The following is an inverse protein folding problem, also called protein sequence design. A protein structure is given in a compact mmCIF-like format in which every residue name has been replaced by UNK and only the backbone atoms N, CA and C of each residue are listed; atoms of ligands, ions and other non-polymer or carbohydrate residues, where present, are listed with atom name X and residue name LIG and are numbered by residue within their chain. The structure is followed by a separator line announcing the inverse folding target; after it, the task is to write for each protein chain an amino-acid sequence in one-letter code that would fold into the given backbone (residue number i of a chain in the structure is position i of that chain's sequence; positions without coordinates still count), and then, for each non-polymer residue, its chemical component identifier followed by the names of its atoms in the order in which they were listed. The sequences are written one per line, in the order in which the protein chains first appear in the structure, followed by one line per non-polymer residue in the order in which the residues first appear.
data_IF_337626232588
#
_entry.id   IF_337626232588
#
_cell.length_a   1.000
_cell.length_b   1.000
_cell.length_c   1.000
_cell.angle_alpha   90.00
_cell.angle_beta   90.00
_cell.angle_gamma   90.00
#
_symmetry.space_group_name_H-M   'P 1'
#
loop_
_entity.id
_entity.type
_entity.pdbx_description
1 polymer ?
#
# COMPACT_ATOMS: atom_id res chain seq x y z
N UNK A 1 -11.14 30.83 -27.17
CA UNK A 1 -10.07 30.83 -27.73
C UNK A 1 -8.75 31.70 -28.16
N UNK A 2 -9.20 33.15 -28.10
CA UNK A 2 -8.20 34.41 -28.26
C UNK A 2 -7.34 33.93 -26.66
N UNK A 3 -7.76 33.69 -25.61
CA UNK A 3 -7.12 33.74 -24.55
C UNK A 3 -5.85 32.40 -24.80
N UNK A 4 -6.34 31.05 -25.40
CA UNK A 4 -5.13 30.23 -25.56
C UNK A 4 -4.02 30.57 -26.25
N UNK A 5 -4.00 31.79 -27.42
CA UNK A 5 -3.35 31.89 -27.99
C UNK A 5 -2.11 32.66 -27.61
N UNK A 6 -2.76 33.88 -26.97
CA UNK A 6 -1.98 34.73 -26.27
C UNK A 6 -1.32 33.80 -24.65
N UNK A 7 -1.48 32.87 -24.48
CA UNK A 7 -1.36 32.32 -22.61
C UNK A 7 0.09 31.08 -23.40
N UNK A 8 -0.31 30.53 -24.49
CA UNK A 8 1.09 29.64 -24.91
C UNK A 8 2.17 30.71 -25.51
N UNK A 9 1.85 31.98 -26.08
CA UNK A 9 3.04 32.56 -26.97
C UNK A 9 3.76 33.15 -25.79
N UNK A 10 2.98 33.82 -24.34
CA UNK A 10 3.54 34.30 -23.20
C UNK A 10 4.45 33.26 -22.76
N UNK A 11 4.20 32.06 -22.53
CA UNK A 11 5.00 31.01 -22.06
C UNK A 11 5.95 30.43 -22.44
N UNK A 12 5.99 30.00 -24.00
CA UNK A 12 6.80 29.52 -24.74
C UNK A 12 8.02 30.82 -25.14
N UNK A 13 9.55 30.78 -24.57
CA UNK A 13 10.43 31.28 -24.75
C UNK A 13 11.65 30.74 -25.69
N UNK A 14 11.76 29.43 -25.64
CA UNK A 14 12.42 28.76 -25.57
C UNK A 14 11.96 27.23 -25.93
N UNK A 15 12.94 26.21 -27.03
CA UNK A 15 12.41 24.93 -27.09
C UNK A 15 12.26 24.06 -25.74
N UNK A 16 12.76 24.47 -24.98
CA UNK A 16 12.63 23.37 -23.79
C UNK A 16 11.43 24.07 -22.94
N UNK A 17 10.89 24.93 -23.13
CA UNK A 17 9.39 25.79 -22.42
C UNK A 17 8.77 24.51 -23.81
N UNK A 18 8.67 24.95 -25.19
CA UNK A 18 8.00 23.88 -25.24
C UNK A 18 7.68 21.92 -25.11
N UNK A 19 8.68 21.61 -25.12
CA UNK A 19 8.99 20.28 -24.31
C UNK A 19 8.61 20.15 -22.98
N UNK A 20 9.07 21.17 -22.02
CA UNK A 20 8.54 21.23 -20.98
C UNK A 20 6.99 21.15 -20.72
N UNK A 21 6.26 22.28 -21.47
CA UNK A 21 4.55 22.27 -21.97
C UNK A 21 4.27 20.49 -22.28
N UNK A 22 4.97 20.06 -23.55
CA UNK A 22 4.51 18.78 -24.02
C UNK A 22 4.88 17.70 -22.62
N UNK A 23 5.47 17.59 -21.83
CA UNK A 23 5.44 16.60 -21.06
C UNK A 23 4.61 16.45 -20.19
N UNK A 24 4.31 17.97 -18.86
CA UNK A 24 3.49 18.24 -18.21
C UNK A 24 2.24 18.03 -18.45
N UNK A 25 1.51 18.23 -19.65
CA UNK A 25 0.27 17.99 -20.06
C UNK A 25 0.10 17.07 -21.24
N UNK A 26 1.09 15.80 -21.43
CA UNK A 26 0.84 14.94 -21.69
C UNK A 26 0.37 14.79 -22.82
N UNK A 27 0.72 15.94 -23.98
CA UNK A 27 0.29 16.25 -25.14
C UNK A 27 1.05 14.59 -26.08
N UNK A 28 0.66 14.57 -26.89
CA UNK A 28 1.19 13.25 -27.91
C UNK A 28 1.35 14.17 -29.33
N UNK A 29 2.76 13.50 -29.99
CA UNK A 29 3.31 14.10 -31.38
C UNK A 29 2.27 14.58 -32.05
N UNK A 30 1.00 13.83 -32.38
CA UNK A 30 -0.12 13.95 -33.19
C UNK A 30 -0.90 15.40 -32.26
N UNK A 31 -1.38 15.10 -31.38
CA UNK A 31 -2.25 16.47 -30.50
C UNK A 31 -1.02 17.88 -30.39
N UNK A 32 -0.23 17.56 -30.50
CA UNK A 32 1.17 18.76 -30.51
C UNK A 32 1.09 19.07 -32.35
N UNK A 33 0.94 18.02 -33.16
CA UNK A 33 1.28 18.51 -34.38
C UNK A 33 0.14 19.30 -34.94
N UNK A 34 -1.09 19.11 -34.41
CA UNK A 34 -2.43 19.69 -34.93
C UNK A 34 -2.40 20.64 -34.34
N UNK A 35 -1.98 21.25 -33.03
CA UNK A 35 -1.41 22.57 -32.50
C UNK A 35 -0.95 23.44 -33.20
N UNK A 36 0.33 22.74 -33.76
CA UNK A 36 1.15 23.53 -34.94
C UNK A 36 0.66 23.76 -36.19
N UNK A 37 0.16 23.13 -36.88
CA UNK A 37 -0.92 23.49 -37.75
C UNK A 37 -1.59 24.71 -37.75
N UNK A 38 -2.73 24.49 -36.92
CA UNK A 38 -3.94 25.42 -36.24
C UNK A 38 -3.00 26.95 -36.17
N UNK A 39 -1.88 26.83 -35.31
CA UNK A 39 -1.16 28.00 -34.86
C UNK A 39 -0.19 28.50 -36.19
N UNK A 40 0.02 27.61 -37.03
CA UNK A 40 1.32 27.82 -38.24
C UNK A 40 0.55 28.99 -38.73
N UNK A 41 -0.76 29.13 -39.22
CA UNK A 41 -1.43 30.25 -39.86
C UNK A 41 -1.27 31.94 -39.03
N UNK A 42 -0.94 31.71 -38.15
CA UNK A 42 -0.50 32.96 -37.34
C UNK A 42 1.05 33.54 -36.71
N UNK A 43 1.78 32.27 -36.56
CA UNK A 43 3.03 32.92 -36.29
C UNK A 43 3.85 31.57 -36.07
N UNK A 44 5.25 31.57 -36.49
CA UNK A 44 6.37 30.47 -36.13
C UNK A 44 6.39 29.69 -34.72
N UNK A 45 5.76 28.56 -34.65
CA UNK A 45 6.49 27.95 -33.55
C UNK A 45 7.52 27.10 -33.93
N UNK A 46 8.33 26.37 -33.14
CA UNK A 46 9.32 25.02 -33.22
C UNK A 46 8.30 23.77 -33.91
N UNK A 47 9.39 23.43 -34.92
CA UNK A 47 8.99 21.76 -34.98
C UNK A 47 8.66 21.26 -34.55
N UNK A 48 8.14 20.15 -34.96
CA UNK A 48 8.34 18.71 -34.26
C UNK A 48 9.57 18.26 -33.92
N UNK A 49 9.96 17.95 -35.43
CA UNK A 49 11.32 17.12 -35.57
C UNK A 49 12.70 18.17 -34.87
N UNK A 50 12.15 19.31 -34.24
CA UNK A 50 13.54 20.46 -33.54
C UNK A 50 12.96 19.73 -31.53
N UNK A 51 11.90 19.34 -31.59
CA UNK A 51 11.12 18.95 -29.90
C UNK A 51 11.81 17.48 -29.68
N UNK A 52 11.95 16.61 -30.90
CA UNK A 52 11.80 15.30 -30.99
C UNK A 52 13.73 14.96 -30.50
N UNK A 53 14.42 16.16 -31.43
CA UNK A 53 15.63 16.14 -31.59
C UNK A 53 16.76 16.59 -29.88
N UNK A 54 15.33 17.41 -29.54
CA UNK A 54 15.80 18.52 -28.15
C UNK A 54 15.76 17.47 -27.23
N UNK A 55 14.48 16.70 -27.43
CA UNK A 55 14.16 15.47 -26.52
C UNK A 55 15.09 14.33 -26.17
N UNK A 56 15.69 13.47 -27.71
CA UNK A 56 16.86 12.81 -27.39
C UNK A 56 17.82 13.33 -27.45
N UNK A 57 18.35 14.28 -27.32
CA UNK A 57 19.74 15.13 -26.49
C UNK A 57 19.40 15.01 -25.30
N UNK A 58 18.56 15.72 -24.49
CA UNK A 58 17.71 15.50 -23.08
C UNK A 58 18.27 14.17 -22.65
N UNK A 59 17.28 13.17 -23.56
CA UNK A 59 17.34 11.97 -22.59
C UNK A 59 18.86 10.72 -22.70
N UNK A 60 19.67 11.62 -23.61
CA UNK A 60 21.26 10.92 -24.05
C UNK A 60 21.85 11.63 -22.09
N UNK A 61 21.02 12.30 -21.55
CA UNK A 61 21.95 12.92 -20.61
C UNK A 61 21.42 11.78 -19.16
N UNK A 62 20.88 11.07 -19.53
CA UNK A 62 20.21 10.24 -18.26
C UNK A 62 20.64 8.64 -18.16
N UNK A 63 21.57 8.40 -17.42
CA UNK A 63 22.22 7.30 -17.09
C UNK A 63 21.29 6.14 -17.38
N UNK A 64 20.24 5.39 -18.54
CA UNK A 64 19.60 4.67 -18.39
C UNK A 64 20.17 3.28 -18.63
N UNK A 65 19.76 2.62 -17.91
CA UNK A 65 20.66 0.83 -18.35
C UNK A 65 19.03 0.33 -18.87
N UNK A 66 19.35 -0.48 -20.11
CA UNK A 66 18.31 -1.32 -21.10
C UNK A 66 18.79 -2.65 -20.80
N UNK A 67 17.49 -3.44 -20.73
CA UNK A 67 17.87 -5.15 -21.21
C UNK A 67 16.73 -5.02 -21.82
N UNK A 68 16.55 -6.28 -22.45
CA UNK A 68 15.06 -6.82 -22.62
C UNK A 68 13.61 -6.66 -22.42
N UNK A 69 13.82 -6.72 -21.14
CA UNK A 69 12.42 -6.75 -20.19
C UNK A 69 12.85 -5.76 -19.22
N UNK A 70 13.83 -4.93 -18.57
CA UNK A 70 13.57 -3.76 -18.23
C UNK A 70 14.58 -2.10 -18.52
N UNK A 71 14.32 -1.46 -17.76
CA UNK A 71 14.66 0.17 -18.00
C UNK A 71 15.02 0.59 -16.71
N UNK A 72 16.07 0.85 -16.23
CA UNK A 72 16.44 1.54 -15.15
C UNK A 72 17.48 2.40 -14.49
N UNK A 73 17.94 3.12 -13.74
CA UNK A 73 18.82 3.85 -13.79
C UNK A 73 19.99 3.58 -12.43
N UNK A 74 21.09 3.90 -12.41
CA UNK A 74 22.09 3.83 -11.26
C UNK A 74 21.10 4.40 -10.31
N UNK A 75 21.47 3.79 -9.00
CA UNK A 75 20.40 3.79 -7.68
C UNK A 75 21.14 4.86 -7.20
N UNK A 76 22.42 5.46 -7.29
CA UNK A 76 23.03 6.65 -6.71
C UNK A 76 22.57 8.36 -7.91
N UNK A 77 22.42 8.25 -8.70
CA UNK A 77 21.50 8.82 -9.69
C UNK A 77 19.91 9.19 -9.50
N UNK A 78 19.71 8.50 -8.68
CA UNK A 78 17.73 8.52 -8.74
C UNK A 78 18.20 8.92 -6.83
N UNK A 79 18.83 8.55 -6.21
CA UNK A 79 19.10 9.43 -4.98
C UNK A 79 19.33 10.58 -4.80
N UNK A 80 20.56 10.91 -5.82
CA UNK A 80 20.94 12.31 -5.94
C UNK A 80 19.59 13.22 -6.64
N UNK A 81 18.85 12.93 -7.72
CA UNK A 81 17.85 13.06 -7.99
C UNK A 81 16.56 13.57 -6.75
N UNK A 82 16.43 12.53 -6.18
CA UNK A 82 15.65 13.02 -4.79
C UNK A 82 15.89 13.94 -4.43
N UNK A 83 17.03 13.62 -3.46
CA UNK A 83 17.68 14.63 -2.78
C UNK A 83 17.66 16.16 -3.52
N UNK A 84 17.70 16.09 -4.76
CA UNK A 84 17.86 17.57 -5.21
C UNK A 84 15.94 18.25 -5.59
N UNK A 85 14.94 17.30 -5.26
CA UNK A 85 13.78 17.68 -5.61
C UNK A 85 13.40 17.38 -3.90
N UNK A 86 13.81 16.95 -2.70
CA UNK A 86 13.68 17.30 -1.65
C UNK A 86 14.23 18.87 -1.12
N UNK A 87 15.27 19.20 -1.88
CA UNK A 87 16.23 20.42 -1.32
C UNK A 87 15.11 21.31 -1.93
N UNK A 88 13.89 21.37 -2.56
CA UNK A 88 12.64 22.20 -3.10
C UNK A 88 11.70 22.72 -1.79
N UNK A 89 12.19 21.82 -0.82
CA UNK A 89 10.92 21.78 0.31
C UNK A 89 11.26 21.77 1.77
N UNK A 90 13.01 21.00 1.39
CA UNK A 90 13.62 21.83 2.79
C UNK A 90 15.13 22.14 2.60
N UNK A 91 15.43 23.29 2.77
CA UNK A 91 16.54 23.44 2.63
C UNK A 91 17.79 23.29 3.14
N UNK A 92 17.85 22.54 4.10
CA UNK A 92 18.82 22.57 5.35
C UNK A 92 18.92 20.94 5.02
N UNK A 93 18.48 20.14 4.00
CA UNK A 93 18.98 18.59 3.75
C UNK A 93 20.66 18.74 4.50
N UNK A 94 21.40 19.35 4.09
CA UNK A 94 22.90 19.02 4.59
C UNK A 94 23.07 19.28 6.15
N UNK A 95 22.35 19.69 6.74
CA UNK A 95 22.38 19.50 8.10
C UNK A 95 22.27 18.04 8.89
N UNK A 96 21.84 17.33 8.20
CA UNK A 96 21.12 15.46 8.48
C UNK A 96 22.07 15.15 8.43
N UNK A 97 22.76 13.86 9.07
CA UNK A 97 23.90 12.81 9.45
C UNK A 97 23.05 11.78 8.00
N UNK A 98 22.21 11.50 8.00
CA UNK A 98 21.43 10.69 7.86
C UNK A 98 20.00 11.46 6.71
N UNK A 99 20.09 10.68 5.59
CA UNK A 99 18.75 10.99 4.87
C UNK A 99 18.02 9.58 4.56
N UNK A 100 16.75 9.72 4.37
CA UNK A 100 15.81 8.42 4.32
C UNK A 100 15.48 8.10 3.05
N UNK A 101 15.58 7.06 1.92
CA UNK A 101 15.42 7.14 1.08
C UNK A 101 14.57 6.06 0.94
N UNK A 102 13.10 6.13 0.86
CA UNK A 102 12.24 5.15 0.53
C UNK A 102 11.82 4.62 -0.80
N UNK A 103 12.16 3.75 -0.76
CA UNK A 103 11.94 2.16 -1.89
C UNK A 103 11.27 2.00 -1.89
N UNK A 104 9.74 2.66 -3.21
CA UNK A 104 8.81 2.02 -3.03
C UNK A 104 8.79 1.28 -4.68
N UNK A 105 8.10 0.12 -3.88
CA UNK A 105 8.15 -1.35 -5.41
C UNK A 105 6.42 -1.38 -5.43
N UNK A 106 5.95 -1.38 -6.97
CA UNK A 106 4.60 -1.53 -6.77
C UNK A 106 4.10 -2.66 -8.15
N UNK A 107 3.63 -2.95 -8.19
CA UNK A 107 2.91 -3.69 -9.50
C UNK A 107 1.95 -2.83 -10.56
N UNK A 108 1.82 -3.57 -11.85
CA UNK A 108 0.98 -2.49 -12.84
C UNK A 108 0.67 -3.30 -13.93
N UNK A 109 -0.45 -3.13 -14.40
CA UNK A 109 -0.54 -3.71 -15.85
C UNK A 109 -0.50 -2.19 -16.75
N UNK A 110 0.53 -3.08 -18.21
CA UNK A 110 0.81 -2.27 -18.99
C UNK A 110 0.23 -2.54 -19.98
N UNK A 111 -0.99 -2.47 -20.56
CA UNK A 111 -1.69 -3.61 -21.82
C UNK A 111 -1.79 -4.77 -20.91
N UNK A 112 -0.86 -5.84 -22.01
CA UNK A 112 -1.07 -7.04 -21.48
C UNK A 112 0.07 -7.52 -20.77
N UNK A 113 0.93 -6.54 -20.51
CA UNK A 113 2.10 -7.05 -19.58
C UNK A 113 2.01 -6.37 -17.85
N UNK A 114 2.31 -7.67 -17.31
CA UNK A 114 2.72 -6.94 -15.60
C UNK A 114 3.90 -6.38 -15.48
N UNK A 115 4.18 -5.26 -14.92
CA UNK A 115 5.39 -4.19 -14.98
C UNK A 115 5.67 -4.35 -13.65
N UNK A 116 6.12 -4.01 -12.98
CA UNK A 116 6.78 -3.87 -11.67
C UNK A 116 7.70 -2.38 -11.50
N UNK A 117 6.84 -1.18 -11.45
CA UNK A 117 7.59 0.15 -11.44
C UNK A 117 8.43 0.40 -10.00
N UNK A 118 9.54 0.78 -9.99
CA UNK A 118 10.31 1.00 -8.72
C UNK A 118 10.62 2.63 -8.93
N UNK A 119 9.99 3.26 -7.81
CA UNK A 119 10.65 4.65 -7.45
C UNK A 119 11.49 5.21 -5.93
N UNK A 120 11.78 5.92 -6.21
CA UNK A 120 12.36 6.45 -4.57
C UNK A 120 11.67 8.12 -4.10
N UNK A 121 12.09 8.21 -3.27
CA UNK A 121 11.76 9.39 -2.69
C UNK A 121 12.78 10.16 -1.30
N UNK A 122 13.02 11.07 -1.27
CA UNK A 122 14.02 11.22 0.08
C UNK A 122 12.74 11.62 1.26
N UNK A 123 12.33 11.12 2.18
CA UNK A 123 11.34 11.50 3.30
C UNK A 123 11.77 12.77 4.01
N UNK A 124 12.78 12.91 4.34
CA UNK A 124 13.02 14.00 4.78
C UNK A 124 12.70 15.43 4.12
N UNK A 125 12.38 15.43 2.38
CA UNK A 125 11.62 16.49 1.63
C UNK A 125 10.03 16.46 1.93
N UNK A 126 9.70 15.71 3.19
CA UNK A 126 8.34 15.73 3.76
C UNK A 126 7.23 15.62 2.33
N UNK A 127 5.92 15.67 2.49
CA UNK A 127 4.78 14.75 2.08
C UNK A 127 4.96 15.33 0.62
N UNK A 128 5.36 16.67 0.29
CA UNK A 128 5.60 17.39 -1.21
C UNK A 128 6.32 16.19 -2.50
N UNK A 129 7.36 15.73 -1.48
CA UNK A 129 8.23 13.90 -2.25
C UNK A 129 7.49 12.88 -2.54
N UNK A 130 6.24 12.98 -1.76
CA UNK A 130 5.58 11.61 -1.85
C UNK A 130 4.73 11.69 -2.81
N UNK A 131 4.22 12.89 -3.73
CA UNK A 131 3.52 12.86 -4.74
C UNK A 131 4.30 12.64 -6.35
N UNK A 132 3.02 11.82 -6.86
CA UNK A 132 2.89 11.11 -8.56
C UNK A 132 4.21 12.12 -8.80
N UNK A 133 4.15 13.05 -9.10
CA UNK A 133 4.88 14.23 -9.91
C UNK A 133 6.30 14.54 -9.14
N UNK A 134 6.89 13.81 -7.93
CA UNK A 134 8.01 14.20 -7.58
C UNK A 134 8.81 12.78 -7.21
N UNK A 135 7.90 12.14 -7.20
CA UNK A 135 8.27 10.47 -7.35
C UNK A 135 9.77 10.10 -8.29
N UNK A 136 10.91 10.18 -7.67
CA UNK A 136 12.16 9.84 -8.76
C UNK A 136 11.79 8.16 -9.29
N UNK A 137 11.60 8.12 -10.39
CA UNK A 137 11.80 6.38 -11.12
C UNK A 137 13.33 5.77 -11.15
N UNK A 138 13.02 4.95 -10.25
CA UNK A 138 14.08 4.37 -10.47
C UNK A 138 14.40 3.04 -11.67
N UNK A 139 13.65 2.56 -11.87
CA UNK A 139 13.03 1.30 -13.09
C UNK A 139 12.00 0.80 -13.08
N UNK A 140 11.74 0.30 -14.48
CA UNK A 140 10.09 -0.63 -14.66
C UNK A 140 11.02 -2.09 -15.18
N UNK A 141 10.44 -3.12 -14.23
CA UNK A 141 10.83 -4.32 -14.89
C UNK A 141 9.33 -4.81 -15.17
N UNK A 142 9.66 -5.78 -16.30
CA UNK A 142 8.24 -6.40 -16.85
C UNK A 142 8.82 -7.72 -16.48
N UNK A 143 7.50 -8.54 -15.65
CA UNK A 143 7.45 -9.43 -14.60
C UNK A 143 6.42 -10.19 -15.52
N UNK A 144 6.71 -12.07 -15.17
CA UNK A 144 5.69 -12.36 -15.59
C UNK A 144 4.56 -12.44 -14.96
N UNK A 145 5.00 -12.58 -13.33
CA UNK A 145 3.53 -12.69 -12.50
C UNK A 145 4.44 -11.72 -10.97
N UNK A 146 4.02 -11.17 -10.41
CA UNK A 146 4.39 -11.19 -8.87
C UNK A 146 4.37 -12.40 -7.71
N UNK A 147 5.33 -12.74 -7.54
CA UNK A 147 6.08 -13.77 -6.68
C UNK A 147 7.79 -13.45 -6.39
N UNK A 148 8.25 -13.64 -4.89
CA UNK A 148 9.80 -13.77 -4.86
C UNK A 148 10.63 -14.27 -6.01
N UNK A 149 10.38 -15.75 -6.32
CA UNK A 149 11.01 -16.00 -7.13
C UNK A 149 11.37 -15.43 -8.63
N UNK A 150 10.09 -15.02 -8.96
CA UNK A 150 9.96 -14.40 -10.89
C UNK A 150 10.35 -12.93 -10.43
N UNK A 151 10.02 -12.45 -9.65
CA UNK A 151 11.16 -11.02 -9.11
C UNK A 151 12.66 -11.25 -9.10
N UNK A 152 12.93 -12.22 -8.54
CA UNK A 152 14.18 -12.58 -8.56
C UNK A 152 14.93 -12.89 -9.46
N UNK A 153 14.70 -13.48 -10.95
CA UNK A 153 14.83 -13.61 -12.07
C UNK A 153 14.50 -12.30 -13.00
N UNK A 154 14.05 -11.72 -12.75
CA UNK A 154 13.90 -10.40 -13.48
C UNK A 154 14.82 -9.30 -12.93
N UNK A 155 14.50 -9.39 -11.56
CA UNK A 155 16.01 -7.47 -11.41
C UNK A 155 17.46 -8.56 -11.50
N UNK A 156 18.05 -7.72 -12.41
CA UNK A 156 19.09 -7.69 -12.08
C UNK A 156 19.95 -7.74 -11.31
N UNK A 157 21.19 -8.68 -11.15
CA UNK A 157 21.74 -8.58 -10.10
C UNK A 157 22.76 -7.52 -9.85
N UNK A 158 23.04 -6.65 -10.51
CA UNK A 158 23.86 -5.37 -11.05
C UNK A 158 22.92 -4.65 -10.17
N UNK A 159 21.75 -4.58 -10.81
CA UNK A 159 20.84 -3.32 -10.16
C UNK A 159 20.73 -3.79 -8.55
N UNK A 160 20.89 -5.07 -8.08
CA UNK A 160 20.43 -4.94 -6.59
C UNK A 160 21.79 -4.93 -5.73
N UNK A 161 22.95 -5.25 -6.12
CA UNK A 161 24.21 -4.69 -5.69
C UNK A 161 24.42 -3.21 -5.70
N UNK A 162 23.59 -2.30 -6.76
CA UNK A 162 24.34 -1.04 -6.97
C UNK A 162 23.15 -0.53 -6.01
N UNK A 163 22.18 -1.13 -5.66
CA UNK A 163 20.88 -0.29 -4.57
C UNK A 163 22.17 -0.87 -2.84
N UNK A 164 22.69 -1.87 -3.02
CA UNK A 164 23.60 -2.40 -1.41
C UNK A 164 24.66 -1.52 -1.45
N UNK A 165 25.46 -0.76 -2.46
CA UNK A 165 26.71 0.19 -2.92
C UNK A 165 26.47 0.97 -2.13
N UNK A 166 25.20 1.70 -2.38
CA UNK A 166 25.12 3.59 -2.17
C UNK A 166 24.59 3.29 -0.71
N UNK A 167 25.83 4.09 0.04
CA UNK A 167 25.75 4.06 1.47
C UNK A 167 25.83 5.24 2.10
N UNK A 168 26.09 6.15 1.15
CA UNK A 168 26.59 7.79 1.74
C UNK A 168 26.85 8.47 0.60
N UNK A 169 26.58 9.89 0.39
CA UNK A 169 26.40 10.57 -0.09
C UNK A 169 27.37 12.01 -0.08
N UNK A 170 27.99 12.52 -0.66
CA UNK A 170 28.44 13.77 -0.65
C UNK A 170 27.56 15.20 -0.91
N UNK A 171 27.33 15.80 -0.22
CA UNK A 171 26.47 17.34 -0.26
C UNK A 171 27.12 18.41 0.10
N UNK A 172 27.82 19.27 -0.75
CA UNK A 172 28.22 20.65 -0.13
C UNK A 172 29.48 20.33 0.68
N UNK A 173 30.22 19.18 -0.10
CA UNK A 173 30.98 18.42 1.14
C UNK A 173 31.47 18.01 2.15
N UNK A 174 29.90 17.96 2.90
CA UNK A 174 29.62 16.55 3.87
C UNK A 174 29.39 15.40 3.21
N UNK A 175 29.69 14.64 4.30
CA UNK A 175 29.34 13.04 3.68
C UNK A 175 28.24 12.93 4.69
N UNK A 176 26.83 12.62 4.11
CA UNK A 176 26.04 12.17 4.43
C UNK A 176 25.42 10.62 4.44
N UNK A 177 24.59 10.04 5.17
CA UNK A 177 24.21 8.52 5.58
C UNK A 177 23.23 8.14 4.82
N UNK A 178 23.08 7.14 3.63
CA UNK A 178 21.80 6.87 3.17
C UNK A 178 21.41 6.07 3.61
N UNK A 179 19.96 5.87 4.68
CA UNK A 179 19.57 4.96 4.65
C UNK A 179 18.27 4.62 3.81
N UNK A 180 18.05 3.15 3.49
CA UNK A 180 16.83 2.93 2.49
C UNK A 180 15.93 2.20 3.38
N UNK A 181 14.57 2.79 2.66
CA UNK A 181 13.81 2.12 3.64
C UNK A 181 12.60 1.48 2.64
N UNK A 182 12.02 0.11 2.90
CA UNK A 182 10.92 -0.01 2.28
C UNK A 182 9.26 0.40 2.11
N UNK A 183 9.20 0.49 0.93
CA UNK A 183 7.71 1.19 0.67
C UNK A 183 7.04 -0.11 0.15
N UNK A 184 5.85 -0.08 0.03
CA UNK A 184 4.90 -1.28 -0.88
C UNK A 184 4.03 -1.54 -0.09
N UNK A 185 3.03 -2.27 -0.66
CA UNK A 185 1.66 -2.97 -0.37
C UNK A 185 2.05 -3.80 0.53
N UNK A 186 1.27 -4.43 1.21
CA UNK A 186 1.11 -5.67 2.26
C UNK A 186 1.77 -6.69 1.77
N UNK A 187 1.45 -7.31 0.34
CA UNK A 187 2.12 -8.10 -0.45
C UNK A 187 3.43 -8.36 -1.14
N UNK A 188 3.63 -7.19 -1.57
CA UNK A 188 4.96 -6.15 -1.97
C UNK A 188 5.69 -7.07 -1.01
N UNK A 189 5.43 -6.28 -0.03
CA UNK A 189 6.42 -7.15 1.66
C UNK A 189 6.44 -8.11 1.90
N UNK A 190 5.37 -8.90 1.55
CA UNK A 190 5.55 -10.63 1.51
C UNK A 190 6.20 -11.27 0.52
N UNK A 191 6.40 -10.66 -1.00
CA UNK A 191 7.59 -10.72 -1.82
C UNK A 191 9.02 -10.83 -1.53
N UNK A 192 9.02 -9.30 -0.94
CA UNK A 192 10.52 -8.85 -0.50
C UNK A 192 11.13 -9.53 0.70
N UNK A 193 10.45 -10.02 1.67
CA UNK A 193 10.51 -11.08 2.75
C UNK A 193 10.46 -12.03 2.52
N UNK A 194 10.40 -12.85 1.39
CA UNK A 194 10.05 -14.35 0.97
C UNK A 194 9.24 -15.10 1.95
N UNK A 195 8.24 -14.65 2.48
CA UNK A 195 6.93 -14.83 3.10
C UNK A 195 5.97 -15.59 2.19
N UNK A 196 5.17 -17.01 3.07
CA UNK A 196 4.46 -18.19 2.70
C UNK A 196 3.09 -17.39 2.47
N UNK A 197 2.85 -15.66 2.71
CA UNK A 197 1.51 -15.07 2.64
C UNK A 197 0.55 -15.19 3.27
N UNK A 198 -0.56 -14.52 3.12
CA UNK A 198 -1.75 -13.73 4.18
C UNK A 198 -2.52 -15.34 4.13
N UNK A 199 -2.64 -16.30 3.56
CA UNK A 199 -3.49 -17.41 3.44
C UNK A 199 -2.58 -18.48 4.15
N UNK A 200 -1.73 -18.37 5.01
CA UNK A 200 -0.34 -19.13 5.83
C UNK A 200 -1.34 -18.82 7.47
N UNK A 201 -0.02 -19.91 7.79
CA UNK A 201 -0.76 -20.25 9.12
C UNK A 201 0.10 -19.20 9.85
N UNK A 202 0.59 -17.93 9.40
CA UNK A 202 1.65 -17.21 10.44
C UNK A 202 1.58 -16.08 8.87
N UNK A 203 0.61 -15.57 9.07
CA UNK A 203 0.20 -14.43 8.07
C UNK A 203 0.81 -12.81 8.03
N UNK A 204 0.26 -12.45 9.32
CA UNK A 204 1.21 -11.14 10.00
C UNK A 204 2.96 -11.14 9.54
N UNK A 205 3.42 -10.14 8.42
CA UNK A 205 4.87 -9.84 8.21
C UNK A 205 5.50 -9.43 9.34
N UNK A 206 5.10 -8.91 10.28
CA UNK A 206 5.81 -7.96 11.16
C UNK A 206 6.24 -9.35 12.74
N UNK A 207 5.17 -10.14 12.84
CA UNK A 207 5.18 -11.20 13.80
C UNK A 207 5.30 -12.44 13.40
N UNK A 208 5.28 -13.87 14.62
CA UNK A 208 5.16 -14.94 13.99
C UNK A 208 3.65 -15.75 14.81
N UNK A 209 2.79 -14.66 14.70
CA UNK A 209 1.28 -14.83 15.69
C UNK A 209 1.21 -15.79 14.29
N UNK A 210 0.21 -16.99 15.01
CA UNK A 210 -0.64 -17.76 14.46
C UNK A 210 -2.27 -17.42 14.23
N UNK A 211 -2.54 -17.80 13.27
CA UNK A 211 -3.60 -17.53 12.51
C UNK A 211 -4.74 -17.25 13.12
N UNK A 212 -4.78 -17.96 14.36
CA UNK A 212 -6.13 -18.55 15.23
C UNK A 212 -5.99 -17.76 16.32
N UNK A 213 -4.57 -16.98 16.76
CA UNK A 213 -4.51 -16.03 17.56
C UNK A 213 -4.29 -14.81 17.50
N UNK A 214 -4.13 -14.05 15.74
CA UNK A 214 -4.12 -12.67 15.21
C UNK A 214 -5.05 -11.73 16.02
N UNK A 215 -6.24 -12.13 16.71
CA UNK A 215 -7.41 -11.33 17.84
C UNK A 215 -6.57 -11.32 19.33
N UNK A 216 -5.65 -12.01 19.41
CA UNK A 216 -5.18 -11.33 20.90
C UNK A 216 -4.39 -10.38 20.93
N UNK A 217 -4.49 -9.54 21.40
CA UNK A 217 -3.91 -8.14 21.55
C UNK A 217 -3.78 -8.46 23.56
N UNK A 218 -3.14 -7.34 24.08
CA UNK A 218 -2.89 -6.29 25.47
C UNK A 218 -4.19 -6.88 26.66
N UNK A 219 -5.50 -6.86 26.21
CA UNK A 219 -6.39 -7.30 26.59
C UNK A 219 -6.84 -8.21 26.40
N UNK A 220 -6.37 -8.74 25.89
CA UNK A 220 -6.94 -10.33 25.42
C UNK A 220 -6.32 -11.87 25.69
N UNK A 221 -4.90 -11.85 26.50
CA UNK A 221 -3.78 -12.45 26.16
C UNK A 221 -4.38 -13.52 26.88
N UNK A 222 -4.13 -14.90 26.82
CA UNK A 222 -4.29 -15.91 28.08
C UNK A 222 -3.27 -17.20 27.74
N UNK A 223 -3.79 -17.96 28.34
CA UNK A 223 -3.35 -19.39 29.01
C UNK A 223 -3.58 -20.35 28.18
N UNK A 224 -2.77 -21.04 27.48
CA UNK A 224 -2.61 -22.17 26.52
C UNK A 224 -2.22 -23.11 27.05
N UNK A 225 -2.72 -24.70 26.94
CA UNK A 225 -2.31 -25.90 27.61
C UNK A 225 -1.77 -26.45 25.97
N UNK A 226 -0.33 -26.54 25.27
CA UNK A 226 0.43 -27.80 24.60
C UNK A 226 1.11 -28.58 24.68
N UNK A 227 0.55 -29.57 24.18
CA UNK A 227 0.93 -31.12 24.70
C UNK A 227 2.03 -31.48 23.43
N UNK A 228 3.09 -31.35 24.28
CA UNK A 228 4.21 -31.70 23.04
C UNK A 228 5.22 -32.95 22.95
N UNK A 229 5.85 -33.18 22.40
CA UNK A 229 6.05 -34.57 22.26
C UNK A 229 5.58 -35.82 21.69
N UNK A 230 5.95 -37.31 21.57
CA UNK A 230 5.29 -38.57 20.83
C UNK A 230 5.16 -39.54 21.81
N UNK A 231 4.39 -40.38 22.10
CA UNK A 231 3.93 -41.74 22.60
C UNK A 231 3.92 -41.17 24.03
N UNK A 232 4.58 -41.85 24.59
CA UNK A 232 5.06 -41.92 26.81
C UNK A 232 5.31 -40.79 27.05
N UNK A 233 6.41 -39.90 26.00
CA UNK A 233 6.84 -38.73 26.29
C UNK A 233 5.99 -37.29 26.05
N UNK A 234 4.43 -38.00 25.91
CA UNK A 234 3.51 -36.07 26.15
C UNK A 234 3.64 -35.59 27.15
N UNK A 235 3.77 -34.52 27.50
CA UNK A 235 4.01 -33.60 28.32
C UNK A 235 3.17 -32.42 27.99
N UNK A 236 1.80 -32.08 28.85
CA UNK A 236 1.50 -30.76 28.42
C UNK A 236 2.12 -29.33 29.05
N UNK A 237 2.65 -28.57 28.70
CA UNK A 237 2.90 -27.09 29.12
C UNK A 237 2.03 -26.10 29.00
N UNK A 238 2.13 -25.21 30.03
CA UNK A 238 0.70 -24.19 29.99
C UNK A 238 1.66 -22.80 28.86
N UNK A 239 1.18 -22.04 28.18
CA UNK A 239 1.79 -20.96 27.01
C UNK A 239 1.40 -20.09 27.13
N UNK A 240 1.96 -18.77 27.49
CA UNK A 240 1.42 -17.61 27.49
C UNK A 240 0.86 -16.83 25.70
N UNK A 241 -0.34 -17.17 25.67
CA UNK A 241 -0.49 -16.45 24.38
C UNK A 241 -0.67 -15.14 24.53
N UNK A 242 0.05 -14.11 24.11
CA UNK A 242 0.49 -12.78 24.74
C UNK A 242 0.09 -12.03 23.39
N UNK A 243 0.49 -10.41 23.67
CA UNK A 243 0.58 -9.49 22.46
C UNK A 243 1.67 -9.68 21.81
N UNK A 244 2.02 -9.40 20.32
CA UNK A 244 2.88 -9.61 19.96
C UNK A 244 3.94 -8.55 19.37
N UNK A 245 4.94 -8.16 19.09
CA UNK A 245 5.33 -6.21 18.43
C UNK A 245 6.38 -6.68 17.51
N UNK A 246 6.22 -5.68 16.45
CA UNK A 246 6.84 -6.18 15.33
C UNK A 246 8.32 -5.59 15.60
N UNK A 247 8.96 -5.17 15.97
CA UNK A 247 10.58 -4.95 16.59
C UNK A 247 11.35 -5.79 17.97
N UNK A 248 10.27 -6.42 19.16
CA UNK A 248 10.94 -7.01 19.89
C UNK A 248 11.10 -8.57 20.12
N UNK A 249 11.95 -9.28 19.53
CA UNK A 249 11.41 -10.74 19.20
C UNK A 249 11.31 -11.24 20.44
N UNK A 250 11.55 -10.61 21.78
CA UNK A 250 10.97 -11.56 23.11
C UNK A 250 9.38 -11.33 22.62
N UNK A 251 8.65 -10.49 22.04
CA UNK A 251 7.36 -10.35 21.87
C UNK A 251 6.66 -11.27 20.48
N UNK A 252 7.79 -12.02 19.83
CA UNK A 252 8.10 -12.78 18.69
C UNK A 252 7.66 -11.59 17.13
N UNK A 253 8.33 -10.96 17.38
CA UNK A 253 9.15 -9.99 16.30
C UNK A 253 9.80 -10.72 15.34
N UNK A 254 9.38 -10.77 14.10
CA UNK A 254 10.03 -11.62 12.52
C UNK A 254 11.95 -10.58 12.77
N UNK A 255 12.76 -11.43 11.96
CA UNK A 255 14.10 -11.35 12.34
C UNK A 255 14.26 -11.85 11.23
N UNK A 256 15.58 -11.55 10.39
CA UNK A 256 16.00 -12.08 9.40
C UNK A 256 17.03 -12.99 9.72
N UNK A 257 17.21 -13.25 10.97
CA UNK A 257 18.36 -14.23 11.38
C UNK A 257 17.45 -15.17 11.88
N UNK A 258 16.08 -15.19 12.45
CA UNK A 258 15.45 -16.39 12.84
C UNK A 258 14.73 -16.79 11.56
N UNK A 259 14.66 -16.23 10.13
CA UNK A 259 14.23 -16.38 8.71
C UNK A 259 15.31 -17.62 8.39
N UNK A 260 16.41 -16.88 8.46
CA UNK A 260 17.60 -17.90 7.73
C UNK A 260 18.14 -18.93 8.67
N UNK A 261 17.64 -18.90 10.43
CA UNK A 261 17.98 -20.23 10.57
C UNK A 261 16.71 -21.54 10.07
N UNK A 262 15.05 -20.60 10.02
CA UNK A 262 14.27 -21.37 10.25
C UNK A 262 14.11 -22.06 9.07
N UNK A 263 14.78 -21.25 7.89
CA UNK A 263 15.17 -21.94 6.27
C UNK A 263 16.00 -23.05 6.44
N UNK A 264 17.35 -23.12 7.08
CA UNK A 264 18.16 -24.02 6.57
C UNK A 264 17.45 -25.29 7.88
N UNK A 265 16.37 -25.43 8.34
CA UNK A 265 15.78 -26.83 9.30
C UNK A 265 14.71 -27.11 8.56
N UNK A 266 13.78 -26.18 8.22
CA UNK A 266 12.55 -26.42 7.86
C UNK A 266 11.80 -25.34 7.10
N UNK A 267 11.87 -25.36 5.74
CA UNK A 267 11.21 -23.99 4.62
C UNK A 267 9.42 -24.14 5.29
N UNK A 268 9.26 -23.25 5.00
CA UNK A 268 7.27 -22.77 5.60
C UNK A 268 7.45 -23.02 7.24
N UNK A 269 8.43 -22.85 7.74
CA UNK A 269 8.22 -23.05 9.39
C UNK A 269 8.28 -21.35 9.35
N UNK A 270 7.03 -21.30 10.74
CA UNK A 270 6.68 -19.62 11.07
C UNK A 270 6.05 -18.79 9.69
N UNK A 271 6.32 -19.66 8.83
CA UNK A 271 5.57 -18.74 7.56
C UNK A 271 6.90 -18.36 6.45
N UNK A 272 8.07 -18.37 6.94
CA UNK A 272 9.53 -18.29 6.18
C UNK A 272 9.50 -19.45 5.04
N UNK A 273 9.30 -18.93 3.41
CA UNK A 273 9.12 -19.65 2.46
C UNK A 273 10.39 -19.92 1.65
N UNK A 274 11.24 -18.57 1.33
CA UNK A 274 12.73 -18.43 0.99
C UNK A 274 13.08 -17.30 1.45
N UNK A 275 14.54 -17.32 1.08
CA UNK A 275 15.54 -16.05 1.53
C UNK A 275 14.79 -14.67 0.86
N UNK A 276 14.95 -13.48 1.61
CA UNK A 276 14.53 -12.16 0.83
C UNK A 276 15.16 -11.87 -0.39
N UNK A 277 14.11 -11.22 -0.91
CA UNK A 277 14.57 -10.83 -2.63
C UNK A 277 15.89 -10.02 -2.68
N UNK A 278 16.25 -8.93 -1.70
CA UNK A 278 16.94 -8.44 -1.63
C UNK A 278 18.37 -8.71 -0.80
N UNK A 279 17.98 -9.95 -0.11
CA UNK A 279 18.67 -10.36 1.27
C UNK A 279 18.82 -9.66 2.32
N UNK A 280 20.00 -9.03 3.01
CA UNK A 280 20.00 -8.30 4.39
C UNK A 280 19.69 -6.65 3.85
N UNK A 281 19.24 -6.27 2.69
CA UNK A 281 19.25 -4.91 2.43
C UNK A 281 18.13 -3.97 3.31
N UNK A 282 17.05 -4.70 3.89
CA UNK A 282 15.99 -4.45 4.21
C UNK A 282 15.67 -5.69 5.98
N UNK A 283 15.97 -4.92 6.86
CA UNK A 283 15.10 -5.50 7.93
C UNK A 283 13.72 -5.56 8.05
N UNK A 284 12.87 -6.51 8.89
CA UNK A 284 11.79 -6.30 9.14
C UNK A 284 10.82 -4.46 9.67
N UNK A 285 11.81 -4.10 10.19
CA UNK A 285 11.80 -2.73 11.06
C UNK A 285 12.15 -1.62 9.80
N UNK A 286 12.14 -2.23 8.59
CA UNK A 286 12.46 -0.98 7.35
C UNK A 286 11.09 -1.06 6.59
N UNK A 287 10.18 -1.63 7.14
CA UNK A 287 8.84 -1.32 6.42
C UNK A 287 7.69 -0.74 7.04
N UNK A 288 6.87 -0.44 7.31
CA UNK A 288 5.75 -0.17 7.98
C UNK A 288 4.29 -0.30 7.06
N UNK A 289 3.55 -0.11 7.96
CA UNK A 289 2.25 -0.36 6.96
C UNK A 289 1.29 0.28 6.15
N UNK A 290 1.44 0.44 5.12
CA UNK A 290 0.59 1.35 3.85
C UNK A 290 -0.36 1.80 4.40
N UNK A 291 -0.96 3.61 5.21
CA UNK A 291 -2.15 3.55 5.35
C UNK A 291 -3.24 3.88 4.58
N UNK A 292 -2.91 3.77 2.95
CA UNK A 292 -3.90 3.39 1.98
C UNK A 292 -4.54 2.05 2.19
N UNK A 293 -3.45 1.20 1.82
CA UNK A 293 -4.31 -0.78 1.92
C UNK A 293 -4.67 -0.71 2.83
N UNK A 294 -4.25 -0.29 4.26
CA UNK A 294 -5.07 -0.88 5.45
C UNK A 294 -6.48 -0.21 5.58
N UNK A 295 -6.75 1.05 5.30
CA UNK A 295 -8.51 1.77 5.06
C UNK A 295 -8.71 0.82 4.31
N UNK A 296 -8.39 0.43 2.49
CA UNK A 296 -9.23 -0.27 1.82
C UNK A 296 -9.22 -1.68 2.35
N UNK A 297 -8.38 -2.52 2.82
CA UNK A 297 -9.18 -3.82 3.06
C UNK A 297 -9.57 -4.30 4.38
N UNK A 298 -9.33 -3.11 5.16
CA UNK A 298 -10.19 -2.83 6.96
C UNK A 298 -11.81 -2.78 6.14
N UNK A 299 -11.78 -2.01 4.96
CA UNK A 299 -13.63 -1.51 5.22
C UNK A 299 -13.54 -2.79 3.97
N UNK A 300 -12.94 -3.25 3.34
CA UNK A 300 -13.52 -4.56 2.06
C UNK A 300 -13.81 -5.39 3.48
N UNK A 301 -13.17 -5.93 4.42
CA UNK A 301 -13.62 -7.11 5.51
C UNK A 301 -14.61 -6.64 5.67
N UNK A 302 -15.04 -5.32 6.47
CA UNK A 302 -16.46 -5.25 7.80
C UNK A 302 -16.91 -5.07 6.47
N UNK A 303 -17.13 -4.66 5.15
CA UNK A 303 -18.34 -4.52 4.08
C UNK A 303 -18.76 -5.96 3.94
N UNK A 304 -17.91 -6.93 2.93
CA UNK A 304 -17.72 -8.25 3.90
C UNK A 304 -18.48 -8.80 4.45
N UNK A 305 -18.41 -8.88 5.81
CA UNK A 305 -19.02 -9.41 6.71
C UNK A 305 -20.45 -9.19 7.09
N UNK A 306 -20.59 -7.21 6.59
CA UNK A 306 -22.05 -7.13 6.88
C UNK A 306 -22.43 -7.63 5.76
N UNK A 307 -21.91 -7.81 4.19
CA UNK A 307 -22.88 -8.49 2.85
C UNK A 307 -23.36 -9.77 3.59
N UNK A 308 -22.64 -10.64 4.25
CA UNK A 308 -22.68 -11.88 4.48
C UNK A 308 -23.41 -12.20 5.60
N UNK A 309 -23.61 -10.92 6.56
CA UNK A 309 -24.39 -11.28 7.79
C UNK A 309 -26.00 -11.17 6.86
N UNK A 310 -25.77 -9.80 6.30
CA UNK A 310 -27.51 -9.33 5.85
C UNK A 310 -27.81 -10.57 4.67
N UNK A 311 -26.79 -11.40 4.59
CA UNK A 311 -27.08 -12.51 3.13
C UNK A 311 -27.89 -13.63 4.19
N UNK A 312 -27.77 -13.59 5.56
CA UNK A 312 -28.64 -14.69 6.24
C UNK A 312 -30.15 -13.65 7.11
N UNK A 313 -30.75 -15.19 6.22
CA UNK A 313 -32.75 -14.22 6.40
C UNK A 313 -33.20 -15.45 7.04
N UNK A 314 -32.78 -16.69 7.50
CA UNK A 314 -33.57 -17.50 7.77
C UNK A 314 -34.76 -18.11 7.27
N UNK A 315 -34.94 -17.87 5.78
CA UNK A 315 -35.96 -17.92 4.79
C UNK A 315 -35.29 -18.87 4.18
N UNK A 316 -35.96 -19.83 2.83
CA UNK A 316 -35.29 -20.50 2.04
C UNK A 316 -35.75 -20.03 0.58
N UNK A 317 -35.50 -20.23 -0.45
CA UNK A 317 -36.12 -20.21 -1.78
C UNK A 317 -36.18 -18.69 -2.38
N UNK A 318 -37.78 -18.83 -2.89
CA UNK A 318 -38.29 -17.45 -2.93
C UNK A 318 -38.22 -16.70 -2.43
N UNK A 319 -38.82 -16.83 -1.04
CA UNK A 319 -38.80 -15.64 0.00
C UNK A 319 -37.45 -15.20 0.20
N UNK A 320 -37.11 -15.83 0.50
CA UNK A 320 -35.36 -15.86 0.76
C UNK A 320 -34.72 -14.78 -0.30
N UNK A 321 -34.86 -15.19 -1.40
CA UNK A 321 -34.81 -14.46 -3.21
C UNK A 321 -35.39 -12.78 -2.51
N UNK A 322 -36.74 -13.08 -2.53
CA UNK A 322 -37.50 -11.41 -2.35
C UNK A 322 -36.69 -10.53 -1.41
N UNK A 323 -36.00 -11.13 -0.71
CA UNK A 323 -35.72 -10.50 0.77
C UNK A 323 -33.94 -10.36 0.54
N UNK A 324 -33.94 -10.72 -0.09
CA UNK A 324 -32.10 -10.47 -0.55
C UNK A 324 -32.15 -9.21 -1.55
N UNK A 325 -33.16 -9.31 -2.82
CA UNK A 325 -33.43 -8.68 -3.65
C UNK A 325 -33.75 -6.83 -3.22
N UNK A 326 -34.29 -7.10 -2.11
CA UNK A 326 -35.03 -6.07 -1.08
C UNK A 326 -33.96 -5.24 -0.63
N UNK A 327 -33.02 -5.64 -0.45
CA UNK A 327 -31.69 -5.57 0.65
C UNK A 327 -30.96 -4.69 -0.37
N UNK A 328 -30.64 -5.06 -1.76
CA UNK A 328 -29.65 -5.25 -2.84
C UNK A 328 -30.12 -4.16 -3.23
N UNK A 329 -31.25 -3.56 -3.47
CA UNK A 329 -31.96 -2.18 -3.98
C UNK A 329 -31.80 -1.12 -3.28
N UNK A 330 -31.96 -1.43 -1.89
CA UNK A 330 -31.31 -0.72 -1.17
C UNK A 330 -30.19 0.07 -0.90
N UNK A 331 -28.66 -0.94 -1.09
CA UNK A 331 -27.79 -0.82 -1.18
C UNK A 331 -27.63 0.23 -2.49
N UNK A 332 -28.18 -0.69 -3.40
CA UNK A 332 -27.61 0.27 -4.85
C UNK A 332 -28.10 1.37 -4.51
N UNK A 333 -29.41 1.44 -3.76
CA UNK A 333 -29.79 3.31 -3.90
C UNK A 333 -28.82 4.17 -2.73
N UNK A 334 -28.41 3.46 -2.15
CA UNK A 334 -27.62 4.28 -1.06
C UNK A 334 -26.45 4.60 -1.81
N UNK A 335 -25.67 3.32 -2.88
CA UNK A 335 -24.60 3.26 -3.24
C UNK A 335 -24.57 4.92 -4.87
N UNK A 336 -25.50 4.88 -5.24
CA UNK A 336 -25.81 5.55 -6.31
C UNK A 336 -25.54 7.13 -5.64
N UNK A 337 -26.91 7.19 -4.62
CA UNK A 337 -26.62 8.79 -4.02
C UNK A 337 -25.46 9.00 -3.29
N UNK A 338 -24.01 8.20 -2.72
CA UNK A 338 -23.30 9.12 -2.30
C UNK A 338 -22.01 8.53 -2.75
N UNK A 339 -22.02 7.38 -3.88
CA UNK A 339 -20.75 7.32 -4.18
C UNK A 339 -21.04 7.42 -6.09
N UNK A 340 -22.38 7.26 -6.52
CA UNK A 340 -22.68 7.70 -7.83
C UNK A 340 -22.44 6.15 -8.77
N UNK A 341 -22.39 5.01 -8.21
CA UNK A 341 -22.30 3.74 -8.55
C UNK A 341 -23.77 3.13 -8.29
N UNK A 342 -24.47 2.59 -9.84
CA UNK A 342 -25.24 1.90 -10.24
C UNK A 342 -25.15 0.30 -10.18
N UNK A 343 -25.93 -0.66 -9.45
CA UNK A 343 -25.89 -1.98 -9.71
C UNK A 343 -24.58 -2.51 -8.98
N UNK A 344 -23.95 -2.00 -8.40
CA UNK A 344 -22.86 -2.46 -7.34
C UNK A 344 -23.00 -3.56 -6.58
N UNK A 345 -23.87 -3.99 -5.77
CA UNK A 345 -24.55 -5.33 -5.54
C UNK A 345 -25.54 -5.80 -6.26
N UNK A 346 -25.08 -6.94 -6.30
CA UNK A 346 -25.81 -8.04 -6.80
C UNK A 346 -26.27 -9.35 -6.52
N UNK A 347 -26.86 -9.95 -6.80
CA UNK A 347 -27.03 -11.47 -6.11
C UNK A 347 -26.15 -12.30 -6.84
N UNK A 348 -25.50 -12.82 -5.99
CA UNK A 348 -24.66 -14.00 -6.08
C UNK A 348 -24.87 -15.42 -5.99
N UNK A 349 -24.52 -16.50 -6.54
CA UNK A 349 -25.06 -17.80 -6.56
C UNK A 349 -23.61 -18.48 -5.75
N UNK A 350 -23.66 -19.50 -4.46
CA UNK A 350 -22.34 -19.80 -4.24
C UNK A 350 -22.90 -20.90 -3.72
N UNK A 351 -23.20 -22.45 -4.29
CA UNK A 351 -23.45 -23.96 -4.35
C UNK A 351 -25.04 -23.89 -3.61
N UNK A 352 -26.04 -22.78 -4.28
CA UNK A 352 -27.12 -22.83 -4.19
C UNK A 352 -27.73 -22.18 -3.49
N UNK A 353 -27.04 -21.66 -2.57
CA UNK A 353 -27.33 -20.32 -1.71
C UNK A 353 -26.83 -19.01 -2.38
N UNK A 354 -28.13 -18.25 -2.35
CA UNK A 354 -28.06 -16.77 -2.85
C UNK A 354 -27.74 -16.01 -1.55
N UNK A 355 -26.64 -14.84 -2.23
CA UNK A 355 -25.70 -14.12 -1.26
C UNK A 355 -25.94 -12.90 -1.97
N UNK A 356 -25.24 -11.60 -0.94
CA UNK A 356 -25.02 -10.25 -1.38
C UNK A 356 -23.93 -10.42 -1.51
N UNK A 357 -23.53 -10.10 -2.74
CA UNK A 357 -22.31 -9.59 -3.44
C UNK A 357 -21.87 -8.88 -3.62
N UNK A 358 -20.51 -8.12 -3.84
CA UNK A 358 -20.11 -6.36 -4.60
C UNK A 358 -19.63 -7.15 -5.66
N UNK A 359 -19.51 -6.16 -6.72
CA UNK A 359 -19.16 -6.60 -8.04
C UNK A 359 -18.31 -5.22 -8.18
N UNK A 360 -17.20 -5.24 -7.98
CA UNK A 360 -15.96 -4.57 -7.89
C UNK A 360 -15.52 -3.87 -6.47
N UNK A 361 -14.58 -3.13 -6.37
CA UNK A 361 -13.88 -2.35 -5.13
C UNK A 361 -14.59 -0.99 -5.36
N UNK A 362 -14.76 -0.11 -4.37
CA UNK A 362 -14.56 1.18 -3.90
C UNK A 362 -13.17 1.46 -3.40
N UNK A 363 -12.65 2.51 -4.07
CA UNK A 363 -11.76 3.29 -3.97
C UNK A 363 -11.71 3.96 -2.96
N UNK A 364 -10.32 4.46 -2.00
CA UNK A 364 -10.07 4.84 -0.22
C UNK A 364 -11.19 6.14 -0.50
N UNK A 365 -11.38 7.16 -1.69
CA UNK A 365 -12.29 8.33 -1.41
C UNK A 365 -13.54 7.36 -1.40
N UNK A 366 -14.08 6.77 -2.45
CA UNK A 366 -15.67 5.79 -2.43
C UNK A 366 -15.79 5.14 -1.18
N UNK A 367 -14.86 4.84 -0.71
CA UNK A 367 -15.34 4.10 0.62
C UNK A 367 -15.75 5.28 1.74
N UNK A 368 -15.20 6.12 1.87
CA UNK A 368 -15.44 7.04 2.80
C UNK A 368 -16.86 8.12 2.86
N UNK A 369 -16.97 7.83 1.53
CA UNK A 369 -18.40 8.54 0.85
C UNK A 369 -19.59 7.47 1.16
N UNK A 370 -19.51 5.81 0.88
CA UNK A 370 -20.00 5.21 1.06
C UNK A 370 -20.17 5.14 2.51
N UNK A 371 -19.34 4.82 3.65
CA UNK A 371 -19.84 4.78 5.08
C UNK A 371 -20.05 6.24 5.59
N UNK A 372 -21.29 7.03 4.79
CA UNK A 372 -21.40 8.00 6.27
C UNK A 372 -22.43 7.80 6.79
N UNK A 373 -22.84 8.61 7.97
CA UNK A 373 -23.80 8.14 9.00
C UNK A 373 -25.04 8.30 8.47
N UNK A 374 -25.58 8.23 7.30
CA UNK A 374 -26.66 7.71 6.99
C UNK A 374 -26.86 6.01 6.10
N UNK A 375 -25.59 5.62 6.31
CA UNK A 375 -25.41 3.81 5.61
C UNK A 375 -26.57 3.64 6.37
N UNK A 376 -27.22 2.17 5.23
CA UNK A 376 -28.68 2.08 5.65
C UNK A 376 -28.39 0.62 6.35
N UNK A 377 -27.82 1.11 7.73
CA UNK A 377 -27.62 -0.11 8.15
C UNK A 377 -28.92 -0.96 9.33
N UNK A 378 -30.21 -0.41 9.93
CA UNK A 378 -30.93 -1.15 9.58
C UNK A 378 -32.16 -1.92 8.98
N UNK A 379 -32.01 -1.13 7.86
CA UNK A 379 -33.03 -1.72 6.49
C UNK A 379 -32.14 -3.06 6.08
N UNK A 380 -30.91 -3.05 6.64
CA UNK A 380 -30.51 -4.71 5.97
C UNK A 380 -30.05 -5.75 6.79
N UNK A 381 -29.97 -5.00 8.07
CA UNK A 381 -29.61 -5.86 9.48
C UNK A 381 -30.57 -6.15 10.81
N UNK A 382 -30.13 -6.74 11.26
CA UNK A 382 -31.18 -6.55 13.00
C UNK A 382 -30.87 -5.58 13.91
N UNK A 383 -31.53 -5.16 14.30
CA UNK A 383 -31.02 -3.68 15.29
C UNK A 383 -29.60 -4.22 16.06
N UNK A 384 -29.80 -5.26 17.00
CA UNK A 384 -28.56 -5.07 17.25
C UNK A 384 -27.35 -5.51 16.86
N UNK A 385 -27.12 -6.11 15.48
CA UNK A 385 -26.11 -6.32 14.64
C UNK A 385 -25.67 -4.32 13.34
N UNK A 386 -26.88 -4.49 13.68
CA UNK A 386 -26.54 -2.90 13.28
C UNK A 386 -26.21 -1.88 13.93
N UNK A 387 -26.41 -2.08 15.57
CA UNK A 387 -25.49 -1.10 15.88
C UNK A 387 -24.12 -1.37 16.35
N UNK A 388 -23.83 -2.62 16.48
CA UNK A 388 -22.45 -3.51 16.67
C UNK A 388 -21.09 -2.92 15.33
N UNK A 389 -22.27 -3.19 14.06
CA UNK A 389 -21.87 -2.85 12.63
C UNK A 389 -21.24 -1.28 12.55
N UNK A 390 -22.22 -0.81 13.15
CA UNK A 390 -22.21 0.90 13.25
C UNK A 390 -20.70 1.24 13.73
N UNK A 391 -20.38 0.72 15.01
CA UNK A 391 -20.02 0.92 16.48
C UNK A 391 -18.48 0.20 15.71
N UNK A 392 -18.58 -0.89 14.63
CA UNK A 392 -16.97 -1.10 14.67
C UNK A 392 -16.63 -0.20 13.69
N UNK A 393 -17.49 0.45 12.22
CA UNK A 393 -17.02 1.18 11.50
C UNK A 393 -16.70 2.87 12.05
N UNK A 394 -17.55 3.22 12.88
CA UNK A 394 -17.15 4.68 13.30
C UNK A 394 -15.73 4.65 14.09
N UNK A 395 -15.44 3.47 14.90
CA UNK A 395 -13.97 3.11 15.83
C UNK A 395 -12.68 3.40 15.07
N UNK A 396 -13.18 1.97 13.54
CA UNK A 396 -12.25 2.82 12.62
C UNK A 396 -11.74 3.65 11.82
N UNK A 397 -13.10 4.57 11.87
CA UNK A 397 -12.78 6.21 11.31
C UNK A 397 -12.00 6.95 12.30
N UNK A 398 -11.96 6.41 13.47
CA UNK A 398 -11.79 7.52 14.48
C UNK A 398 -10.12 6.91 14.81
N UNK A 399 -9.63 6.24 14.07
CA UNK A 399 -8.36 5.94 14.03
C UNK A 399 -7.66 6.03 12.70
N UNK A 400 -8.33 6.26 12.04
CA UNK A 400 -7.96 6.54 10.75
C UNK A 400 -7.98 8.13 10.80
N UNK A 401 -8.61 9.12 11.81
CA UNK A 401 -8.40 10.39 11.73
C UNK A 401 -7.54 10.82 12.84
N UNK A 402 -7.07 9.55 13.46
CA UNK A 402 -5.90 10.21 14.43
C UNK A 402 -4.47 9.55 13.42
N UNK A 403 -4.75 8.54 12.42
CA UNK A 403 -3.94 8.80 11.21
C UNK A 403 -3.42 10.11 10.82
N UNK A 404 -4.32 10.73 10.60
CA UNK A 404 -3.96 11.53 9.35
C UNK A 404 -3.63 13.19 10.13
N UNK A 405 -3.91 13.73 11.60
CA UNK A 405 -4.00 14.39 12.56
C UNK A 405 -2.39 15.16 12.68
N UNK A 406 -2.09 16.04 12.37
CA UNK A 406 -0.83 16.58 11.98
C UNK A 406 0.49 17.45 12.97
N UNK A 407 -0.19 17.13 14.01
CA UNK A 407 0.04 18.08 15.19
C UNK A 407 0.09 17.41 16.40
N UNK A 408 1.05 16.79 16.84
CA UNK A 408 1.43 15.95 18.18
C UNK A 408 0.82 14.40 18.20
N UNK A 409 1.96 13.73 18.14
CA UNK A 409 1.78 12.30 18.48
C UNK A 409 1.13 12.39 19.72
N UNK A 410 -0.16 12.20 19.88
CA UNK A 410 -0.99 12.15 21.29
C UNK A 410 -0.35 10.85 22.00
N UNK A 411 0.50 10.75 22.86
CA UNK A 411 0.94 9.14 23.21
C UNK A 411 -0.29 8.81 23.81
N UNK A 412 -0.17 6.95 23.15
CA UNK A 412 -1.24 6.69 24.22
C UNK A 412 -3.12 6.32 22.90
N UNK A 413 -3.16 7.48 22.55
CA UNK A 413 -4.17 7.98 21.96
C UNK A 413 -4.70 6.79 20.87
N UNK A 414 -3.67 6.37 20.09
CA UNK A 414 -3.85 5.57 19.20
C UNK A 414 -3.63 3.84 19.32
N UNK A 415 -2.79 3.74 20.51
CA UNK A 415 -3.05 2.51 21.37
C UNK A 415 -4.33 1.70 21.38
N UNK A 416 -5.27 2.87 22.40
CA UNK A 416 -6.58 2.58 23.29
C UNK A 416 -7.03 2.41 22.08
N UNK A 417 -7.14 3.43 21.30
CA UNK A 417 -8.23 3.26 19.90
C UNK A 417 -8.20 1.46 19.17
N UNK A 418 -6.72 1.23 18.74
CA UNK A 418 -6.48 0.32 18.32
C UNK A 418 -7.27 -0.88 19.02
N UNK A 419 -7.40 -1.09 20.10
CA UNK A 419 -6.94 -2.21 21.29
C UNK A 419 -8.62 -2.35 21.10
N UNK A 420 -9.53 -1.10 21.48
CA UNK A 420 -11.09 -0.64 21.43
C UNK A 420 -11.57 -1.41 20.12
N UNK A 421 -10.86 -1.47 18.95
CA UNK A 421 -11.28 -1.38 17.83
C UNK A 421 -11.44 -2.91 17.25
N UNK A 422 -10.28 -3.37 18.03
CA UNK A 422 -10.38 -4.97 17.89
C UNK A 422 -10.99 -5.53 18.81
N UNK A 423 -11.59 -5.26 19.90
CA UNK A 423 -12.91 -5.27 21.09
C UNK A 423 -13.69 -5.54 20.57
N UNK A 424 -14.36 -4.06 20.08
CA UNK A 424 -15.62 -4.33 19.14
C UNK A 424 -16.17 -5.05 18.32
N UNK A 425 -14.83 -5.37 17.30
CA UNK A 425 -14.89 -6.20 15.80
C UNK A 425 -15.36 -7.16 16.31
N UNK A 426 -14.52 -8.09 17.74
CA UNK A 426 -14.67 -9.48 17.86
C UNK A 426 -16.46 -9.73 18.93
N UNK A 427 -16.56 -8.64 19.44
CA UNK A 427 -17.92 -8.57 19.87
C UNK A 427 -18.94 -8.58 19.35
N UNK A 428 -18.60 -7.42 18.24
CA UNK A 428 -19.68 -7.08 17.03
C UNK A 428 -20.92 -8.43 16.43
N UNK A 429 -20.22 -9.49 16.59
CA UNK A 429 -20.86 -10.92 15.79
C UNK A 429 -21.16 -11.32 14.38
N UNK A 430 -20.10 -9.99 13.75
CA UNK A 430 -20.01 -9.78 12.00
C UNK A 430 -18.92 -10.80 11.71
N UNK A 431 -18.16 -11.83 12.53
CA UNK A 431 -17.18 -12.11 11.90
C UNK A 431 -16.78 -13.53 13.49
N UNK A 432 -15.83 -14.13 13.75
CA UNK A 432 -15.18 -15.17 14.60
C UNK A 432 -13.85 -15.01 14.19
N UNK A 433 -13.18 -14.45 12.94
CA UNK A 433 -11.68 -14.51 12.85
C UNK A 433 -11.22 -13.28 12.69
N UNK A 434 -9.91 -12.91 13.01
CA UNK A 434 -9.12 -11.67 12.62
C UNK A 434 -8.20 -11.40 11.59
N UNK A 435 -8.50 -10.52 10.89
CA UNK A 435 -7.36 -10.77 9.32
C UNK A 435 -6.28 -9.83 9.72
N UNK A 436 -5.12 -10.31 8.73
CA UNK A 436 -4.06 -9.89 9.16
C UNK A 436 -4.03 -8.39 8.98
N UNK A 437 -4.64 -7.75 8.52
CA UNK A 437 -4.57 -6.26 8.78
C UNK A 437 -5.04 -5.46 10.14
N UNK A 438 -6.46 -6.52 10.22
CA UNK A 438 -7.36 -5.80 11.90
C UNK A 438 -6.07 -6.28 13.00
N UNK A 439 -5.05 -7.43 12.87
CA UNK A 439 -4.04 -8.11 13.66
C UNK A 439 -3.53 -6.66 13.81
N UNK A 440 -2.85 -6.07 12.48
CA UNK A 440 -1.50 -5.14 12.40
C UNK A 440 -2.22 -3.40 13.21
N UNK A 441 -3.62 -3.59 13.16
CA UNK A 441 -4.16 -2.83 13.60
C UNK A 441 -4.46 -3.18 15.34
N UNK A 442 -4.21 -3.60 15.96
CA UNK A 442 -4.29 -4.05 17.29
C UNK A 442 -3.05 -4.34 18.16
N UNK A 443 -2.18 -4.91 17.60
CA UNK A 443 -0.97 -5.18 18.04
C UNK A 443 0.46 -4.29 17.55
N UNK A 444 0.16 -3.30 16.19
CA UNK A 444 1.73 -3.28 15.51
C UNK A 444 1.45 -1.78 15.02
N UNK A 445 0.11 -1.08 14.47
CA UNK A 445 -0.18 0.21 14.16
C UNK A 445 0.71 1.00 15.06
N UNK A 446 0.20 1.19 16.38
CA UNK A 446 0.76 2.19 17.38
C UNK A 446 1.94 1.81 17.96
N UNK A 447 2.73 0.87 17.58
CA UNK A 447 4.92 0.81 17.74
C UNK A 447 4.99 1.61 16.41
N UNK A 448 4.36 1.30 15.88
CA UNK A 448 4.98 2.10 14.51
C UNK A 448 4.38 3.45 14.08
N UNK A 449 3.45 4.39 15.01
CA UNK A 449 2.92 5.16 15.15
C UNK A 449 4.04 6.09 16.28
N UNK A 450 4.51 5.47 17.18
CA UNK A 450 5.52 5.49 17.90
C UNK A 450 7.04 5.55 17.59
N UNK A 451 7.43 4.35 16.61
CA UNK A 451 8.90 4.91 16.70
C UNK A 451 8.95 5.44 14.68
N UNK A 452 8.14 5.92 14.44
CA UNK A 452 7.81 6.47 12.86
C UNK A 452 6.82 7.36 12.87
N UNK A 453 6.89 8.18 11.69
CA UNK A 453 5.84 9.36 11.04
C UNK A 453 4.81 7.84 9.76
N UNK A 454 3.95 7.44 10.37
CA UNK A 454 3.32 6.52 9.43
C UNK A 454 2.11 7.62 8.31
N UNK A 455 2.49 8.97 8.32
CA UNK A 455 2.21 9.80 6.68
C UNK A 455 3.37 9.48 5.74
N UNK A 456 4.73 8.85 6.15
CA UNK A 456 5.79 9.09 5.39
C UNK A 456 5.70 7.89 4.46
N UNK A 457 4.61 6.38 4.63
CA UNK A 457 4.44 5.33 4.09
C UNK A 457 2.92 5.33 3.36
N UNK A 458 2.37 6.60 3.25
CA UNK A 458 0.99 6.80 2.18
C UNK A 458 2.12 6.49 0.58
N UNK A 459 1.21 5.09 0.47
CA UNK A 459 1.45 4.66 -0.91
C UNK A 459 0.43 5.38 -1.91
N UNK A 460 -0.20 6.28 -1.50
CA UNK A 460 -1.26 7.03 -3.19
C UNK A 460 -0.35 7.90 -3.92
N UNK A 461 0.86 8.24 -3.70
CA UNK A 461 1.08 8.91 -4.75
C UNK A 461 2.02 8.27 -5.40
N UNK A 462 2.55 6.64 -5.18
CA UNK A 462 2.96 5.44 -6.33
C UNK A 462 2.03 5.11 -7.08
N UNK A 463 0.52 5.33 -6.62
CA UNK A 463 -0.45 4.35 -7.14
C UNK A 463 -0.79 5.58 -8.22
N UNK A 464 -0.76 6.94 -8.32
CA UNK A 464 -0.93 7.70 -8.58
C UNK A 464 -0.07 8.11 -10.17
N UNK A 465 0.91 7.60 -9.86
CA UNK A 465 2.10 7.40 -10.80
C UNK A 465 2.17 6.52 -12.00
N UNK A 466 1.86 4.98 -11.35
CA UNK A 466 0.97 4.08 -12.34
C UNK A 466 0.05 4.59 -12.72
#
# INVERSE_FOLDING_TARGET
MHCLHEWILLIIKDKRDLLHLKDTYYLTDCALHAIFQYMRSKKKLYSLKEIERLRKKTNTKFPILFTSTSAYVKFEYAVRTAIFVARKHELKLDQFDTLTIRFNMDGTLIGNKHIVAISINCIEGGRQCQTATNLVPLGLFEVQKENTELLRKTLPVEFINDIKSVKHISIGGKDIDIRVRLGGDLMNAVYVFGLAGFSSNYPCIFCTQHKDDLHVTEDTAYDKNITEGKGINKKTVTVRVGPTSYHDPAKRARSLAEQFSCLAIKPNDLGYKCEPLFGDLFNYQDYCVDTLHLKLRVFDVILKDILSYASRTGKYGGEHLAIIENKIKILNQHCERTVGKRFFFQVDSDDKNKTIASHGKLSGHLQDLFFVDSFPYKEILSDEIAKSARAVVNKFKEILNELKSSSIKRNGVLKRLSLEFVKEFRQSGLRTTVTPYIHIIGNHLFEFHELNDLRDYNMQGVEKSN
#
